data_IF_173909926643
#
_entry.id   IF_173909926643
#
_cell.length_a   1.000
_cell.length_b   1.000
_cell.length_c   1.000
_cell.angle_alpha   90.00
_cell.angle_beta   90.00
_cell.angle_gamma   90.00
#
_symmetry.space_group_name_H-M   'P 1'
#
loop_
_entity.id
_entity.type
_entity.pdbx_description
1 polymer ?
#
# COMPACT_ATOMS: atom_id res chain seq x y z
N UNK A 1 39.27 23.68 49.91
CA UNK A 1 38.42 22.67 50.57
C UNK A 1 38.27 21.82 49.99
N UNK A 2 39.31 20.50 50.75
CA UNK A 2 39.62 19.17 50.29
C UNK A 2 38.19 18.24 50.30
N UNK A 3 37.35 18.20 49.11
CA UNK A 3 36.30 17.16 49.12
C UNK A 3 37.47 15.85 49.67
N UNK A 4 37.09 15.36 50.69
CA UNK A 4 37.48 13.61 51.26
C UNK A 4 36.03 13.11 50.99
N UNK A 5 36.36 12.48 49.58
CA UNK A 5 35.25 11.41 48.91
C UNK A 5 35.57 9.93 49.95
N UNK A 6 34.50 9.92 50.45
CA UNK A 6 34.54 8.87 51.38
C UNK A 6 34.89 7.31 50.37
N UNK A 7 35.78 6.75 51.30
CA UNK A 7 36.10 5.11 50.86
C UNK A 7 35.29 4.66 49.91
N UNK A 8 34.11 4.24 50.59
CA UNK A 8 32.70 4.00 50.24
C UNK A 8 32.41 3.85 48.48
N UNK A 9 32.27 5.67 48.70
CA UNK A 9 32.08 6.25 47.30
C UNK A 9 32.77 5.51 46.37
N UNK A 10 34.40 5.32 46.11
CA UNK A 10 35.42 5.30 45.27
C UNK A 10 35.44 3.46 45.18
N UNK A 11 34.32 2.89 45.55
CA UNK A 11 34.24 1.51 45.92
C UNK A 11 33.36 1.24 44.56
N UNK A 12 32.43 1.77 45.17
CA UNK A 12 31.23 2.17 44.45
C UNK A 12 31.27 2.24 43.14
N UNK A 13 31.91 3.40 42.39
CA UNK A 13 32.66 3.76 41.26
C UNK A 13 33.03 2.57 40.75
N UNK A 14 33.96 2.34 41.45
CA UNK A 14 34.73 1.05 41.08
C UNK A 14 33.97 -0.64 40.63
N UNK A 15 33.17 -0.46 41.47
CA UNK A 15 32.19 -1.63 41.16
C UNK A 15 30.99 -1.84 39.78
N UNK A 16 30.64 0.11 39.48
CA UNK A 16 29.95 0.58 38.54
C UNK A 16 30.85 0.41 37.45
N UNK A 17 32.06 0.06 37.24
CA UNK A 17 32.99 0.17 35.79
C UNK A 17 33.18 1.31 35.32
N UNK A 18 32.67 1.75 36.08
CA UNK A 18 33.34 3.69 35.53
C UNK A 18 33.92 4.40 35.23
N UNK A 19 35.86 3.66 35.70
CA UNK A 19 37.12 4.15 36.77
C UNK A 19 37.77 2.71 36.19
N UNK A 20 38.40 3.43 34.92
CA UNK A 20 40.05 2.65 35.10
C UNK A 20 40.84 2.43 36.02
N UNK A 21 41.81 1.38 35.93
CA UNK A 21 42.96 0.82 36.97
C UNK A 21 43.53 2.28 37.24
N UNK A 22 43.54 3.61 36.97
CA UNK A 22 44.42 4.61 36.92
C UNK A 22 43.04 5.81 37.84
N UNK A 23 42.07 5.48 38.10
CA UNK A 23 41.45 6.16 39.02
C UNK A 23 40.83 7.56 38.10
N UNK A 24 40.66 7.13 36.99
CA UNK A 24 40.30 8.72 35.70
C UNK A 24 38.89 7.45 35.43
N UNK A 25 37.57 8.58 35.17
CA UNK A 25 36.42 8.16 34.82
C UNK A 25 36.17 8.15 33.36
N UNK A 26 35.94 6.94 33.04
CA UNK A 26 35.53 6.08 31.64
C UNK A 26 34.55 6.90 31.76
N UNK A 27 34.29 7.88 30.26
CA UNK A 27 32.75 8.50 29.68
C UNK A 27 32.32 6.84 29.15
N UNK A 28 31.47 6.11 29.41
CA UNK A 28 31.18 5.09 28.97
C UNK A 28 30.65 5.45 27.93
N UNK A 29 31.07 5.59 26.33
CA UNK A 29 30.62 6.11 25.14
C UNK A 29 29.16 5.98 25.20
N UNK A 30 28.14 6.01 25.67
CA UNK A 30 26.87 5.93 26.03
C UNK A 30 26.70 5.03 24.20
N UNK A 31 26.03 3.83 24.07
CA UNK A 31 25.95 3.60 22.25
C UNK A 31 24.79 4.46 21.67
N UNK A 32 25.54 5.32 21.69
CA UNK A 32 24.17 6.61 20.42
C UNK A 32 23.90 5.22 19.77
N UNK A 33 22.76 5.20 19.87
CA UNK A 33 21.94 4.10 18.48
C UNK A 33 21.88 5.12 17.46
N UNK A 34 22.96 5.63 16.83
CA UNK A 34 22.85 6.13 15.38
C UNK A 34 22.82 5.02 14.75
N UNK A 35 21.46 4.65 15.01
CA UNK A 35 21.20 3.79 13.87
C UNK A 35 20.29 4.93 12.73
N UNK A 36 21.58 5.14 12.08
CA UNK A 36 21.24 5.63 10.75
C UNK A 36 20.19 5.08 10.67
N UNK A 37 18.45 5.99 10.33
CA UNK A 37 17.80 6.24 10.10
C UNK A 37 17.85 6.17 8.33
N UNK A 38 18.69 4.87 7.65
CA UNK A 38 18.77 4.98 6.19
C UNK A 38 16.71 4.22 6.18
N UNK A 39 16.65 5.90 5.41
CA UNK A 39 15.10 5.72 5.00
C UNK A 39 15.21 5.01 4.41
N UNK A 40 14.38 3.94 4.39
CA UNK A 40 13.71 2.65 4.34
C UNK A 40 13.05 2.99 2.88
N UNK A 41 13.72 3.09 1.92
CA UNK A 41 12.94 2.96 0.45
C UNK A 41 12.19 2.07 0.50
N UNK A 42 10.78 1.89 0.23
CA UNK A 42 9.53 0.83 -0.15
C UNK A 42 10.20 -0.26 -1.13
N UNK A 43 10.84 -1.08 -1.07
CA UNK A 43 11.24 -1.83 -1.85
C UNK A 43 10.02 -2.63 -2.71
N UNK A 44 10.49 -2.70 -4.11
CA UNK A 44 9.02 -3.20 -4.57
C UNK A 44 8.63 -4.75 -4.46
N UNK A 45 9.07 -5.25 -3.40
CA UNK A 45 8.63 -6.53 -2.54
C UNK A 45 7.46 -5.73 -1.51
N UNK A 46 7.83 -4.80 -1.09
CA UNK A 46 6.92 -4.14 0.27
C UNK A 46 6.06 -3.50 -0.60
N UNK A 47 5.81 -2.58 -1.45
CA UNK A 47 4.87 -2.18 -2.35
C UNK A 47 3.88 -3.28 -3.01
N UNK A 48 4.16 -4.33 -3.61
CA UNK A 48 3.36 -5.43 -4.26
C UNK A 48 2.81 -6.12 -2.93
N UNK A 49 2.81 -6.37 -1.69
CA UNK A 49 2.25 -6.65 -0.30
C UNK A 49 1.38 -5.42 0.19
N UNK A 50 1.62 -4.41 -0.03
CA UNK A 50 1.15 -3.07 0.25
C UNK A 50 -0.49 -2.99 -0.83
N UNK A 51 0.23 -3.42 -2.40
CA UNK A 51 -1.31 -3.50 -3.11
C UNK A 51 -1.97 -4.63 -2.68
N UNK A 52 -1.23 -6.07 -2.15
CA UNK A 52 -2.03 -6.97 -2.31
C UNK A 52 -3.31 -6.83 -0.57
N UNK A 53 -2.83 -6.18 0.16
CA UNK A 53 -3.16 -5.64 1.39
C UNK A 53 -4.31 -4.50 1.00
N UNK A 54 -4.37 -3.72 0.57
CA UNK A 54 -5.43 -2.50 -0.54
C UNK A 54 -6.06 -3.72 -1.34
N UNK A 55 -6.14 -4.65 -2.02
CA UNK A 55 -6.87 -5.42 -3.10
C UNK A 55 -7.96 -5.96 -2.24
N UNK A 56 -7.60 -6.55 -1.43
CA UNK A 56 -8.52 -7.02 -0.24
C UNK A 56 -9.41 -6.22 1.04
N UNK A 57 -9.46 -5.00 0.28
CA UNK A 57 -10.81 -3.62 1.06
C UNK A 57 -11.41 -3.44 -0.02
N UNK A 58 -10.99 -4.22 -1.30
CA UNK A 58 -11.84 -3.65 -2.53
C UNK A 58 -13.05 -4.69 -2.93
N UNK A 59 -14.25 -4.97 -2.47
CA UNK A 59 -15.14 -5.77 -2.70
C UNK A 59 -15.50 -6.26 -3.96
N UNK A 60 -14.89 -7.24 -4.11
CA UNK A 60 -14.91 -7.92 -5.26
C UNK A 60 -16.57 -8.73 -5.37
N UNK A 61 -16.92 -8.69 -6.58
CA UNK A 61 -18.26 -8.53 -7.09
C UNK A 61 -18.49 -10.07 -6.84
N UNK A 62 -20.00 -10.61 -6.27
CA UNK A 62 -20.52 -11.76 -6.23
C UNK A 62 -20.73 -12.64 -7.33
N UNK A 63 -20.35 -13.90 -7.98
CA UNK A 63 -21.17 -14.19 -9.33
C UNK A 63 -22.66 -13.97 -9.50
N UNK A 64 -23.57 -14.40 -8.76
CA UNK A 64 -24.77 -13.90 -9.41
C UNK A 64 -25.44 -12.14 -9.17
N UNK A 65 -24.57 -11.19 -8.99
CA UNK A 65 -24.59 -10.22 -9.44
C UNK A 65 -24.07 -9.89 -10.35
N UNK A 66 -22.56 -10.38 -11.03
CA UNK A 66 -21.49 -10.22 -11.89
C UNK A 66 -22.87 -10.66 -13.24
N UNK A 67 -23.61 -11.78 -13.31
CA UNK A 67 -24.74 -12.60 -13.98
C UNK A 67 -26.08 -11.37 -14.32
N UNK A 68 -26.24 -10.78 -12.87
CA UNK A 68 -27.59 -9.79 -13.31
C UNK A 68 -27.02 -8.85 -14.08
N UNK A 69 -25.80 -7.82 -14.04
CA UNK A 69 -25.74 -6.64 -14.88
C UNK A 69 -25.19 -7.35 -16.28
N UNK A 70 -24.44 -8.73 -15.92
CA UNK A 70 -24.36 -9.02 -17.68
C UNK A 70 -25.53 -9.71 -18.65
N UNK A 71 -26.75 -10.19 -18.12
CA UNK A 71 -28.00 -9.80 -18.42
C UNK A 71 -28.40 -8.76 -19.23
N UNK A 72 -28.76 -8.18 -18.14
CA UNK A 72 -29.02 -6.41 -17.96
C UNK A 72 -28.44 -6.02 -19.25
N UNK A 73 -26.83 -5.70 -19.60
CA UNK A 73 -26.56 -5.37 -20.81
C UNK A 73 -26.57 -6.06 -21.98
N UNK A 74 -26.72 -7.31 -21.86
CA UNK A 74 -27.17 -8.33 -23.15
C UNK A 74 -28.62 -7.88 -23.84
N UNK A 75 -29.42 -7.61 -22.75
CA UNK A 75 -30.70 -7.68 -22.88
C UNK A 75 -30.57 -5.89 -24.18
N UNK A 76 -30.21 -4.69 -23.33
CA UNK A 76 -30.33 -3.04 -23.78
C UNK A 76 -29.26 -3.35 -25.04
N UNK A 77 -28.30 -4.38 -25.77
CA UNK A 77 -27.11 -4.76 -26.61
C UNK A 77 -28.37 -4.97 -27.80
N UNK A 78 -29.09 -6.10 -27.27
CA UNK A 78 -29.95 -6.90 -28.31
C UNK A 78 -30.98 -6.45 -28.70
N UNK A 79 -32.05 -5.17 -28.10
CA UNK A 79 -32.78 -4.36 -28.49
C UNK A 79 -32.48 -2.67 -29.40
N UNK A 80 -31.50 -2.47 -28.57
CA UNK A 80 -30.51 -1.19 -29.69
C UNK A 80 -30.25 -1.98 -31.00
N UNK A 81 -29.04 -3.41 -31.01
CA UNK A 81 -28.86 -3.93 -32.32
C UNK A 81 -30.52 -3.94 -33.36
N UNK A 82 -31.63 -4.24 -32.64
CA UNK A 82 -32.58 -5.02 -33.65
C UNK A 82 -33.26 -3.74 -34.12
N UNK A 83 -33.10 -2.42 -33.22
CA UNK A 83 -33.66 -0.70 -33.74
C UNK A 83 -33.04 -0.47 -34.76
N UNK A 84 -31.71 -1.00 -34.19
CA UNK A 84 -30.11 -0.38 -35.73
C UNK A 84 -30.81 -1.28 -36.92
N UNK A 85 -30.83 -2.33 -36.69
CA UNK A 85 -30.78 -3.51 -37.96
C UNK A 85 -32.60 -3.20 -38.35
N UNK A 86 -33.28 -2.95 -37.81
CA UNK A 86 -34.54 -2.16 -38.39
C UNK A 86 -34.74 -1.15 -38.81
N UNK A 87 -34.14 -0.60 -38.59
CA UNK A 87 -34.23 0.92 -39.39
C UNK A 87 -33.22 0.76 -40.79
N UNK A 88 -32.23 -0.32 -40.70
CA UNK A 88 -31.64 -0.30 -41.39
C UNK A 88 -32.11 -0.99 -42.51
N UNK A 89 -32.73 -2.11 -42.20
CA UNK A 89 -33.95 -3.07 -43.03
C UNK A 89 -34.74 -1.67 -44.15
N UNK A 90 -35.43 -1.03 -43.07
CA UNK A 90 -36.74 -0.02 -43.59
C UNK A 90 -36.03 1.47 -44.70
N UNK A 91 -34.69 1.23 -43.98
CA UNK A 91 -34.54 2.53 -45.51
C UNK A 91 -33.73 1.78 -46.49
N UNK A 92 -33.45 0.27 -46.35
CA UNK A 92 -33.15 -0.55 -47.41
C UNK A 92 -34.19 -0.54 -48.28
N UNK A 93 -35.39 -1.11 -47.48
CA UNK A 93 -37.30 -1.12 -48.66
C UNK A 93 -37.19 -0.21 -49.19
N UNK A 94 -36.91 1.17 -48.50
CA UNK A 94 -37.92 2.57 -48.82
C UNK A 94 -36.76 3.14 -49.67
N UNK A 95 -35.54 3.55 -49.89
CA UNK A 95 -34.69 3.91 -50.58
C UNK A 95 -34.17 2.66 -52.11
N UNK A 96 -35.25 1.33 -51.97
CA UNK A 96 -34.98 0.82 -52.96
C UNK A 96 -36.34 0.90 -53.53
N UNK A 97 -37.36 1.27 -53.25
CA UNK A 97 -38.94 1.61 -53.84
C UNK A 97 -38.22 3.03 -54.30
N UNK A 98 -38.17 4.21 -53.79
CA UNK A 98 -37.58 5.49 -54.44
C UNK A 98 -36.76 5.41 -55.31
N UNK A 99 -35.34 4.61 -55.76
CA UNK A 99 -34.90 5.02 -56.38
C UNK A 99 -35.41 3.87 -58.10
N UNK A 100 -36.26 2.99 -57.70
CA UNK A 100 -37.05 2.38 -58.74
C UNK A 100 -37.92 2.97 -59.83
N UNK A 101 -38.65 3.78 -59.27
CA UNK A 101 -39.20 5.20 -60.20
C UNK A 101 -37.97 5.89 -61.13
#
# INVERSE_FOLDING_TARGET
MSMDLNRQQKRSMQKMGEVNEQGAPIRQSRPTVSAKATKERVGPFQYIREVRDEMRKVAWPKWPEVRRYSIIVLVTVVIVTAFVGGLDAAFGILSGWLYKD
#
